data_IF_297248355889
#
_entry.id   IF_297248355889
#
_cell.length_a   1.000
_cell.length_b   1.000
_cell.length_c   1.000
_cell.angle_alpha   90.00
_cell.angle_beta   90.00
_cell.angle_gamma   90.00
#
_symmetry.space_group_name_H-M   'P 1'
#
loop_
_entity.id
_entity.type
_entity.pdbx_description
1 polymer ?
#
# COMPACT_ATOMS: atom_id res chain seq x y z
N UNK A 1 4.60 -16.02 -47.11
CA UNK A 1 3.97 -17.07 -45.90
C UNK A 1 4.69 -17.55 -44.71
N UNK A 2 4.78 -17.15 -43.84
CA UNK A 2 5.54 -16.81 -42.68
C UNK A 2 4.52 -17.45 -41.54
N UNK A 3 5.15 -18.31 -40.61
CA UNK A 3 4.54 -19.46 -39.98
C UNK A 3 4.35 -18.34 -38.18
N UNK A 4 3.08 -18.35 -37.93
CA UNK A 4 3.22 -18.11 -36.82
C UNK A 4 4.03 -18.50 -35.68
N UNK A 5 4.38 -17.71 -34.28
CA UNK A 5 4.98 -17.69 -33.67
C UNK A 5 4.29 -18.44 -32.31
N UNK A 6 4.54 -19.45 -32.12
CA UNK A 6 3.37 -20.00 -31.01
C UNK A 6 3.92 -19.53 -29.61
N UNK A 7 4.04 -18.22 -29.09
CA UNK A 7 4.05 -17.80 -27.63
C UNK A 7 3.55 -18.87 -26.62
N UNK A 8 4.87 -19.31 -26.12
CA UNK A 8 4.22 -19.96 -25.10
C UNK A 8 3.43 -19.18 -23.95
N UNK A 9 2.45 -19.72 -23.96
CA UNK A 9 1.40 -18.55 -22.90
C UNK A 9 1.10 -19.62 -21.88
N UNK A 10 1.86 -19.17 -20.30
CA UNK A 10 1.49 -19.99 -19.10
C UNK A 10 0.33 -19.89 -18.24
N UNK A 11 -0.64 -20.76 -18.85
CA UNK A 11 -2.11 -20.59 -18.19
C UNK A 11 -2.35 -21.12 -16.83
N UNK A 12 -0.93 -21.70 -15.68
CA UNK A 12 -1.08 -22.06 -14.72
C UNK A 12 -0.57 -20.48 -13.73
N UNK A 13 -1.16 -20.08 -12.92
CA UNK A 13 -1.28 -18.41 -11.83
C UNK A 13 -1.62 -19.58 -10.88
N UNK A 14 -0.02 -19.38 -10.04
CA UNK A 14 -0.35 -19.87 -8.36
C UNK A 14 -0.57 -18.76 -7.86
N UNK A 15 -1.95 -19.54 -7.18
CA UNK A 15 -2.68 -18.44 -6.24
C UNK A 15 -2.07 -18.02 -4.86
N UNK A 16 -1.40 -18.97 -4.54
CA UNK A 16 -0.59 -19.05 -2.39
C UNK A 16 -0.57 -17.22 -2.31
N UNK A 17 -1.45 -17.49 -1.41
CA UNK A 17 -1.02 -16.10 -0.51
C UNK A 17 -0.44 -16.39 1.14
N UNK A 18 0.86 -15.34 1.23
CA UNK A 18 1.66 -15.77 2.18
C UNK A 18 1.31 -14.84 2.69
N UNK A 19 0.48 -15.13 4.48
CA UNK A 19 0.61 -14.30 5.71
C UNK A 19 1.67 -14.10 6.31
N UNK A 20 1.99 -12.72 6.40
CA UNK A 20 3.31 -12.38 7.50
C UNK A 20 3.12 -12.59 8.74
N UNK A 21 4.20 -13.77 9.20
CA UNK A 21 4.19 -14.03 10.03
C UNK A 21 3.96 -13.17 11.88
N UNK A 22 3.18 -13.44 12.75
CA UNK A 22 2.49 -12.77 13.52
C UNK A 22 2.99 -11.84 14.57
N UNK A 23 4.76 -12.45 14.62
CA UNK A 23 5.51 -11.42 15.56
C UNK A 23 5.93 -9.78 14.92
N UNK A 24 5.96 -10.07 13.55
CA UNK A 24 6.48 -9.16 12.43
C UNK A 24 4.81 -8.14 12.31
N UNK A 25 3.66 -8.65 12.34
CA UNK A 25 2.54 -8.24 12.36
C UNK A 25 2.18 -6.97 13.25
N UNK A 26 2.19 -7.90 14.34
CA UNK A 26 2.92 -7.11 16.12
C UNK A 26 3.23 -5.90 15.99
N UNK A 27 4.50 -5.55 15.36
CA UNK A 27 5.47 -4.54 15.40
C UNK A 27 5.06 -3.35 13.84
N UNK A 28 4.26 -4.11 13.34
CA UNK A 28 3.95 -2.94 11.87
C UNK A 28 2.99 -2.06 12.15
N UNK A 29 3.24 -1.34 11.79
CA UNK A 29 2.22 0.37 11.93
C UNK A 29 0.89 0.20 11.25
N UNK A 30 0.92 -0.83 10.88
CA UNK A 30 -0.21 -1.22 9.72
C UNK A 30 -0.15 -2.79 9.84
N UNK A 31 -1.33 -3.15 10.37
CA UNK A 31 -1.35 -4.93 11.10
C UNK A 31 -2.17 -5.65 10.13
N UNK A 32 -3.19 -5.20 8.92
CA UNK A 32 -4.10 -5.73 8.20
C UNK A 32 -4.41 -5.10 6.79
N UNK A 33 -4.87 -5.61 6.00
CA UNK A 33 -5.41 -5.14 5.13
C UNK A 33 -6.43 -4.39 4.65
N UNK A 34 -7.36 -4.68 6.21
CA UNK A 34 -8.42 -3.94 6.38
C UNK A 34 -7.86 -2.24 6.76
N UNK A 35 -7.20 -2.47 7.89
CA UNK A 35 -6.52 -1.57 8.23
C UNK A 35 -5.86 -0.52 7.01
N UNK A 36 -5.02 -0.55 6.41
CA UNK A 36 -4.98 -0.61 4.90
C UNK A 36 -5.83 0.47 4.70
N UNK A 37 -6.72 0.02 3.99
CA UNK A 37 -7.90 0.23 3.45
C UNK A 37 -8.63 1.11 3.99
N UNK A 38 -8.72 1.40 5.10
CA UNK A 38 -9.83 2.53 6.14
C UNK A 38 -8.22 3.72 5.93
N UNK A 39 -7.25 3.47 6.11
CA UNK A 39 -6.80 4.48 6.59
C UNK A 39 -6.32 4.92 4.81
N UNK A 40 -6.30 4.41 3.53
CA UNK A 40 -6.40 4.55 1.73
C UNK A 40 -7.62 5.43 1.72
N UNK A 41 -8.66 5.00 2.55
CA UNK A 41 -10.03 5.81 2.04
C UNK A 41 -10.19 6.87 2.82
N UNK A 42 -9.65 7.42 4.53
CA UNK A 42 -9.49 8.64 5.00
C UNK A 42 -8.66 9.42 4.35
N UNK A 43 -7.29 9.07 3.36
CA UNK A 43 -6.08 9.46 2.59
C UNK A 43 -7.29 10.16 1.30
N UNK A 44 -8.11 9.00 1.00
CA UNK A 44 -8.86 9.66 -0.50
C UNK A 44 -9.52 10.64 -0.30
N UNK A 45 -10.43 10.34 1.34
CA UNK A 45 -11.43 11.30 1.20
C UNK A 45 -11.08 13.23 1.64
N UNK A 46 -9.87 13.12 2.26
CA UNK A 46 -9.71 14.18 2.87
C UNK A 46 -8.26 14.54 2.71
N UNK A 47 -7.18 14.43 1.44
CA UNK A 47 -5.79 14.25 1.40
C UNK A 47 -5.33 15.46 2.13
N UNK A 48 -5.41 16.82 2.02
CA UNK A 48 -5.17 17.75 2.66
C UNK A 48 -4.75 17.54 4.32
N UNK A 49 -6.01 17.49 4.90
CA UNK A 49 -6.12 16.78 6.52
C UNK A 49 -5.31 15.80 6.84
N UNK A 50 -5.48 14.81 5.59
CA UNK A 50 -4.66 13.21 6.30
C UNK A 50 -2.99 13.75 6.14
N UNK A 51 -2.22 14.78 5.37
CA UNK A 51 -1.47 14.74 5.08
C UNK A 51 -0.52 15.94 6.07
N UNK A 52 -1.29 16.73 6.20
CA UNK A 52 -0.85 18.19 6.95
C UNK A 52 -0.89 17.21 8.69
N UNK A 53 -1.84 16.32 9.05
CA UNK A 53 -1.79 15.31 10.53
C UNK A 53 -0.14 14.82 10.54
N UNK A 54 0.07 14.35 9.24
CA UNK A 54 1.43 13.52 9.04
C UNK A 54 2.69 14.69 9.17
N UNK A 55 2.47 16.07 8.51
CA UNK A 55 3.41 16.52 8.50
C UNK A 55 3.83 17.74 9.93
N UNK A 56 2.67 17.62 10.51
CA UNK A 56 2.77 18.45 11.68
C UNK A 56 3.07 17.43 13.09
N UNK A 57 3.63 16.06 12.95
CA UNK A 57 3.52 14.89 13.75
C UNK A 57 4.95 14.64 13.28
N UNK A 58 5.25 14.32 12.49
CA UNK A 58 6.39 13.68 11.69
C UNK A 58 7.77 14.53 11.62
N UNK A 59 7.60 16.12 11.07
CA UNK A 59 8.45 16.77 10.70
C UNK A 59 8.35 18.05 11.64
N UNK A 60 10.13 18.10 11.71
CA UNK A 60 10.29 19.33 12.93
C UNK A 60 10.57 20.74 11.33
N UNK A 61 9.15 21.43 12.02
CA UNK A 61 9.28 23.14 10.87
C UNK A 61 9.99 24.01 11.80
N UNK A 62 10.73 24.65 10.81
CA UNK A 62 11.27 26.23 11.03
C UNK A 62 10.20 27.61 10.84
N UNK A 63 8.93 27.03 9.71
CA UNK A 63 7.80 28.09 9.55
C UNK A 63 7.23 26.97 8.92
N UNK A 64 5.98 27.09 9.87
CA UNK A 64 4.71 25.91 8.65
C UNK A 64 4.20 26.23 7.72
N UNK A 65 3.93 25.39 6.59
CA UNK A 65 3.25 25.61 5.40
C UNK A 65 2.03 26.74 5.88
N UNK A 66 2.03 27.92 5.08
CA UNK A 66 0.99 28.96 4.78
C UNK A 66 0.01 28.28 3.40
#
# INVERSE_FOLDING_TARGET
MSTPTTNIESLQAEGRVFHPPTAFVEKAHIKSMEELEALRSEATADPEKFWARFAESELHWFKKWD
#
